data_IF_811268944097
#
_entry.id   IF_811268944097
#
_cell.length_a   1.000
_cell.length_b   1.000
_cell.length_c   1.000
_cell.angle_alpha   90.00
_cell.angle_beta   90.00
_cell.angle_gamma   90.00
#
_symmetry.space_group_name_H-M   'P 1'
#
loop_
_entity.id
_entity.type
_entity.pdbx_description
1 polymer ?
#
# COMPACT_ATOMS: atom_id res chain seq x y z
N UNK A 1 -11.41 11.08 -11.08
CA UNK A 1 -12.11 10.20 -11.74
C UNK A 1 -11.03 9.20 -12.93
N UNK A 2 -10.94 7.84 -12.75
CA UNK A 2 -9.37 7.13 -12.93
C UNK A 2 -8.91 6.52 -14.34
N UNK A 3 -9.39 8.06 -15.10
CA UNK A 3 -8.88 8.24 -16.93
C UNK A 3 -9.37 7.12 -17.47
N UNK A 4 -9.90 7.17 -18.96
CA UNK A 4 -10.49 6.26 -19.96
C UNK A 4 -10.38 5.11 -20.06
N UNK A 5 -8.80 4.91 -19.93
CA UNK A 5 -8.68 3.30 -19.79
C UNK A 5 -8.99 2.55 -18.72
N UNK A 6 -8.99 3.12 -17.29
CA UNK A 6 -9.38 2.04 -16.17
C UNK A 6 -10.40 2.20 -16.43
N UNK A 7 -11.29 2.92 -16.43
CA UNK A 7 -12.64 2.92 -16.65
C UNK A 7 -13.69 1.89 -17.56
N UNK A 8 -13.18 1.90 -18.46
CA UNK A 8 -13.66 0.51 -20.03
C UNK A 8 -13.21 -0.51 -18.84
N UNK A 9 -11.97 -0.80 -18.43
CA UNK A 9 -11.26 -2.29 -18.30
C UNK A 9 -12.35 -2.55 -16.98
N UNK A 10 -12.35 -1.63 -15.84
CA UNK A 10 -13.26 -1.97 -14.97
C UNK A 10 -14.75 -1.58 -15.10
N UNK A 11 -15.88 -1.34 -16.31
CA UNK A 11 -16.94 -1.64 -16.63
C UNK A 11 -17.37 -2.64 -15.91
N UNK A 12 -18.83 -2.28 -15.71
CA UNK A 12 -19.38 -3.96 -14.68
C UNK A 12 -18.39 -4.50 -13.13
N UNK A 13 -18.12 -3.86 -12.99
CA UNK A 13 -17.13 -4.50 -11.53
C UNK A 13 -17.64 -3.54 -10.61
N UNK A 14 -18.33 -4.15 -9.52
CA UNK A 14 -18.58 -3.49 -8.37
C UNK A 14 -17.33 -2.33 -8.00
N UNK A 15 -17.59 -1.21 -7.62
CA UNK A 15 -16.56 -0.24 -6.97
C UNK A 15 -17.32 -0.03 -5.57
N UNK A 16 -16.39 -0.69 -4.24
CA UNK A 16 -16.95 0.41 -2.92
C UNK A 16 -16.82 1.70 -2.72
N UNK A 17 -18.21 2.36 -2.46
CA UNK A 17 -17.84 3.78 -1.47
C UNK A 17 -17.31 4.19 -0.13
N UNK A 18 -17.32 2.80 0.31
CA UNK A 18 -16.85 2.66 1.75
C UNK A 18 -15.26 3.04 2.20
N UNK A 19 -15.52 3.88 2.89
CA UNK A 19 -13.89 4.08 3.43
C UNK A 19 -12.57 3.40 3.77
N UNK A 20 -13.44 2.12 4.54
CA UNK A 20 -12.73 1.16 5.14
C UNK A 20 -12.37 0.04 3.99
N UNK A 21 -13.48 0.55 2.69
CA UNK A 21 -12.63 -1.22 1.91
C UNK A 21 -11.21 -0.45 1.21
N UNK A 22 -10.59 -1.91 0.90
CA UNK A 22 -10.07 -1.55 0.50
C UNK A 22 -9.00 -1.16 -0.63
N UNK A 23 -10.23 -1.04 -1.90
CA UNK A 23 -10.43 -0.81 -3.45
C UNK A 23 -10.65 0.62 -3.13
N UNK A 24 -11.79 1.31 -2.23
CA UNK A 24 -11.94 2.59 -1.78
C UNK A 24 -10.74 3.33 -1.33
N UNK A 25 -9.87 2.56 -0.21
CA UNK A 25 -8.49 3.13 0.29
C UNK A 25 -7.27 3.52 -1.02
N UNK A 26 -7.37 2.50 -1.37
CA UNK A 26 -6.97 2.58 -3.07
C UNK A 26 -6.70 3.83 -3.98
N UNK A 27 -8.00 3.89 -3.94
CA UNK A 27 -8.51 5.39 -4.94
C UNK A 27 -8.35 6.67 -4.30
N UNK A 28 -8.42 6.38 -2.94
CA UNK A 28 -8.22 8.01 -2.07
C UNK A 28 -6.70 8.07 -2.44
N UNK A 29 -5.90 7.12 -1.79
CA UNK A 29 -4.16 7.07 -2.04
C UNK A 29 -3.56 7.45 -3.37
N UNK A 30 -4.41 6.78 -4.71
CA UNK A 30 -4.70 7.57 -6.21
C UNK A 30 -4.03 8.62 -5.97
N UNK A 31 -5.33 9.47 -5.72
CA UNK A 31 -6.35 10.93 -5.81
C UNK A 31 -5.08 11.84 -5.00
N UNK A 32 -4.90 11.36 -3.80
CA UNK A 32 -4.18 12.09 -2.84
C UNK A 32 -2.77 11.80 -3.55
N UNK A 33 -1.64 10.69 -3.99
CA UNK A 33 -0.81 11.13 -4.76
C UNK A 33 -0.44 11.71 -5.84
N UNK A 34 -1.54 12.00 -6.80
CA UNK A 34 -1.67 12.65 -8.01
C UNK A 34 -1.66 13.90 -7.09
N UNK A 35 -2.60 14.43 -6.42
CA UNK A 35 -2.55 16.18 -6.21
C UNK A 35 -1.41 16.38 -5.36
N UNK A 36 -0.41 15.55 -4.80
CA UNK A 36 1.02 15.90 -4.12
C UNK A 36 2.31 15.81 -5.44
N UNK A 37 1.85 15.27 -6.42
CA UNK A 37 2.83 15.28 -7.64
C UNK A 37 3.49 16.53 -8.20
N UNK A 38 2.75 17.54 -8.32
CA UNK A 38 3.50 18.72 -8.45
C UNK A 38 3.95 19.64 -7.59
N UNK A 39 3.81 19.16 -5.87
CA UNK A 39 4.80 20.06 -4.90
C UNK A 39 6.15 18.67 -4.81
N UNK A 40 6.00 17.92 -4.65
CA UNK A 40 7.25 17.01 -4.88
C UNK A 40 7.90 17.40 -6.14
N UNK A 41 7.11 17.42 -7.33
CA UNK A 41 8.33 18.02 -8.06
C UNK A 41 8.85 19.55 -7.85
N UNK A 42 8.32 20.49 -8.00
CA UNK A 42 8.78 21.59 -7.12
C UNK A 42 10.53 21.47 -5.86
N UNK A 43 9.78 20.36 -4.88
CA UNK A 43 10.85 19.87 -4.03
C UNK A 43 11.82 19.81 -4.71
N UNK A 44 12.04 18.75 -5.58
CA UNK A 44 12.99 18.02 -6.30
C UNK A 44 13.51 19.16 -7.18
N UNK A 45 13.30 19.97 -8.16
CA UNK A 45 13.73 21.15 -8.58
C UNK A 45 14.79 22.47 -7.44
N UNK A 46 13.72 22.80 -6.58
CA UNK A 46 14.67 23.05 -5.83
C UNK A 46 15.71 22.59 -4.97
N UNK A 47 15.60 21.30 -5.24
CA UNK A 47 17.04 20.47 -4.32
C UNK A 47 18.13 20.54 -5.55
N UNK A 48 17.65 20.10 -6.97
CA UNK A 48 18.47 20.42 -7.75
C UNK A 48 19.54 21.87 -8.08
N UNK A 49 18.35 22.63 -7.93
CA UNK A 49 18.94 24.20 -7.67
C UNK A 49 20.05 24.43 -6.96
N UNK A 50 19.99 23.45 -5.81
CA UNK A 50 21.15 23.80 -4.68
C UNK A 50 20.16 24.63 -3.34
N UNK A 51 18.99 24.94 -3.54
CA UNK A 51 18.28 25.65 -2.26
C UNK A 51 17.83 24.98 -1.71
N UNK A 52 17.34 23.64 -1.76
CA UNK A 52 16.92 22.24 -0.45
C UNK A 52 18.26 21.74 -0.41
N UNK A 53 18.44 20.51 0.74
CA UNK A 53 19.49 19.46 0.61
C UNK A 53 18.72 18.69 0.10
N UNK A 54 19.90 17.88 -0.86
CA UNK A 54 19.58 16.85 -1.60
C UNK A 54 18.98 15.14 -0.72
N UNK A 55 18.17 14.47 -1.33
CA UNK A 55 17.75 13.48 -0.51
C UNK A 55 16.40 12.65 -1.14
N UNK A 56 15.05 12.46 0.15
CA UNK A 56 13.90 12.13 -0.20
C UNK A 56 13.19 13.91 -0.33
N UNK A 57 12.77 14.06 -1.47
CA UNK A 57 11.20 15.15 -1.60
C UNK A 57 10.14 15.47 0.22
N UNK A 58 9.97 14.07 0.39
CA UNK A 58 8.71 13.94 1.47
C UNK A 58 9.43 14.64 2.73
N UNK A 59 10.81 13.94 2.88
CA UNK A 59 11.34 14.27 4.29
C UNK A 59 12.06 16.00 4.31
N UNK A 60 11.04 17.13 3.25
CA UNK A 60 11.89 17.96 2.90
C UNK A 60 10.84 19.14 2.90
N UNK A 61 9.57 18.68 3.32
CA UNK A 61 8.74 19.32 3.71
C UNK A 61 9.24 20.42 4.79
N UNK A 62 9.10 20.55 5.54
CA UNK A 62 9.57 21.70 6.92
C UNK A 62 10.44 22.66 6.06
N UNK A 63 11.58 22.45 5.16
CA UNK A 63 12.67 22.90 4.65
C UNK A 63 12.28 23.76 3.57
N UNK A 64 11.21 22.84 2.89
CA UNK A 64 10.87 23.53 1.79
C UNK A 64 9.55 24.59 1.82
N UNK A 65 9.16 24.74 3.12
CA UNK A 65 7.97 25.50 3.53
C UNK A 65 8.76 26.90 3.85
N UNK A 66 10.20 26.72 4.69
CA UNK A 66 10.82 27.42 5.58
C UNK A 66 11.56 28.43 4.76
N UNK A 67 12.07 27.50 3.57
CA UNK A 67 12.49 28.41 2.08
C UNK A 67 11.94 29.46 1.13
N UNK A 68 10.45 28.55 1.63
CA UNK A 68 9.14 29.48 0.61
C UNK A 68 9.16 28.71 -0.78
N UNK A 69 9.74 27.12 -1.12
CA UNK A 69 9.25 26.87 -2.11
C UNK A 69 8.10 26.19 -2.31
N UNK A 70 7.20 26.00 -1.04
CA UNK A 70 5.99 24.95 -0.77
C UNK A 70 5.03 26.16 -0.10
N UNK A 71 3.74 25.98 0.09
CA UNK A 71 3.29 26.59 1.17
C UNK A 71 3.03 25.60 2.15
N UNK A 72 2.22 25.59 3.72
CA UNK A 72 2.26 24.94 4.73
C UNK A 72 0.67 24.09 3.89
N UNK A 73 0.03 24.43 3.54
CA UNK A 73 -0.90 24.06 2.80
C UNK A 73 -0.56 22.95 1.69
N UNK A 74 0.24 22.65 1.00
CA UNK A 74 0.67 22.03 -0.11
C UNK A 74 1.66 20.79 0.62
N UNK A 75 2.08 21.08 1.83
CA UNK A 75 3.20 20.40 2.65
C UNK A 75 1.97 19.24 3.67
N UNK A 76 0.88 19.66 3.94
CA UNK A 76 -0.37 19.09 4.17
C UNK A 76 -0.59 17.75 3.26
N UNK A 77 -0.61 18.38 1.57
CA UNK A 77 -1.85 17.76 0.87
C UNK A 77 -0.29 16.25 0.40
N UNK A 78 0.96 16.34 0.76
CA UNK A 78 1.87 15.50 0.95
C UNK A 78 1.85 14.39 1.88
N UNK A 79 1.69 14.95 3.08
CA UNK A 79 1.81 14.22 4.19
C UNK A 79 0.47 13.26 4.25
N UNK A 80 -0.73 13.64 3.20
CA UNK A 80 -1.91 13.04 3.68
C UNK A 80 -1.97 12.27 2.35
N UNK A 81 -1.09 12.03 1.25
CA UNK A 81 -1.02 10.93 0.41
C UNK A 81 -0.25 10.23 0.71
N UNK A 82 1.05 10.83 1.60
CA UNK A 82 1.97 9.73 2.30
C UNK A 82 1.29 8.53 3.02
N UNK A 83 0.47 9.15 4.17
CA UNK A 83 -0.37 8.48 4.79
C UNK A 83 -1.21 7.39 4.55
N UNK A 84 -1.83 8.19 3.25
CA UNK A 84 -3.24 7.38 2.15
C UNK A 84 -2.14 5.84 1.89
N UNK A 85 -1.16 6.35 1.23
CA UNK A 85 -0.31 5.46 0.26
C UNK A 85 0.10 4.27 1.25
N UNK A 86 0.58 4.87 2.65
CA UNK A 86 0.96 4.04 3.95
C UNK A 86 0.09 2.53 4.28
N UNK A 87 -1.36 3.30 4.64
CA UNK A 87 -2.30 2.48 4.59
C UNK A 87 -2.81 1.34 3.89
N UNK A 88 -2.74 1.92 2.35
CA UNK A 88 -2.83 0.50 1.43
C UNK A 88 -1.45 -0.28 1.30
N UNK A 89 -0.41 0.22 1.06
CA UNK A 89 0.88 -0.98 1.24
C UNK A 89 1.04 -1.86 2.33
N UNK A 90 0.62 -1.24 3.54
CA UNK A 90 0.84 -2.16 4.69
C UNK A 90 0.84 -3.49 4.68
N UNK A 91 1.38 -4.34 5.38
CA UNK A 91 1.23 -5.88 5.71
C UNK A 91 0.86 -6.39 6.75
N UNK A 92 0.70 -7.61 6.93
CA UNK A 92 0.46 -7.78 8.20
C UNK A 92 2.13 -8.49 9.07
N UNK A 93 2.24 -7.79 9.93
CA UNK A 93 3.94 -8.05 10.46
C UNK A 93 3.60 -9.24 10.91
N UNK A 94 4.51 -10.86 10.69
CA UNK A 94 4.63 -12.13 11.34
C UNK A 94 5.77 -11.99 12.17
N UNK A 95 5.88 -12.33 13.47
CA UNK A 95 6.45 -12.55 14.36
C UNK A 95 7.45 -13.95 13.88
N UNK A 96 8.78 -14.05 14.19
CA UNK A 96 9.78 -14.98 13.83
C UNK A 96 9.32 -16.51 14.29
N UNK A 97 8.41 -16.46 15.10
CA UNK A 97 7.61 -17.99 15.23
C UNK A 97 6.51 -18.25 15.26
N UNK A 98 6.45 -17.17 13.86
CA UNK A 98 4.56 -17.62 13.82
C UNK A 98 4.28 -18.98 12.71
N UNK A 99 5.22 -19.43 11.95
CA UNK A 99 5.33 -20.52 11.37
C UNK A 99 6.06 -22.64 12.67
N UNK A 100 6.50 -22.03 13.64
CA UNK A 100 6.92 -22.72 14.51
C UNK A 100 5.83 -23.93 14.68
N UNK A 101 4.74 -23.94 14.75
CA UNK A 101 4.25 -25.11 14.54
C UNK A 101 3.19 -25.07 13.50
N UNK A 102 2.61 -26.37 13.16
CA UNK A 102 3.05 -27.89 13.95
C UNK A 102 3.21 -28.56 12.37
N UNK A 103 4.25 -29.44 12.57
CA UNK A 103 4.68 -30.44 11.37
C UNK A 103 4.48 -32.11 11.57
N UNK A 104 3.47 -31.87 12.70
CA UNK A 104 2.81 -32.69 13.08
C UNK A 104 1.83 -33.38 12.83
N UNK A 105 0.93 -32.76 12.26
CA UNK A 105 -0.32 -32.81 11.55
C UNK A 105 -0.44 -34.00 10.59
N UNK A 106 0.40 -34.36 9.60
CA UNK A 106 1.10 -34.78 8.50
C UNK A 106 1.01 -35.99 8.88
N UNK A 107 0.80 -37.08 9.60
CA UNK A 107 0.82 -38.05 10.12
C UNK A 107 -0.61 -38.97 9.62
N UNK A 108 0.09 -39.73 8.15
CA UNK A 108 -0.88 -40.50 7.74
C UNK A 108 -1.57 -41.32 8.82
N UNK A 109 -2.91 -41.55 8.84
CA UNK A 109 -3.81 -42.35 8.99
C UNK A 109 -3.56 -43.83 8.16
N UNK A 110 -3.34 -45.03 9.24
CA UNK A 110 -3.11 -45.89 8.86
C UNK A 110 -4.50 -46.73 8.08
N UNK A 111 -4.58 -47.16 7.19
CA UNK A 111 -5.62 -47.46 6.52
C UNK A 111 -5.84 -49.09 7.57
N UNK A 112 -7.06 -48.87 8.30
CA UNK A 112 -6.99 -50.26 8.75
C UNK A 112 -7.48 -51.30 7.38
N UNK A 113 -6.52 -52.21 7.71
CA UNK A 113 -6.67 -53.52 6.67
C UNK A 113 -7.11 -53.99 7.69
N UNK A 114 -8.59 -54.52 7.18
CA UNK A 114 -9.47 -55.81 7.70
C UNK A 114 -8.99 -56.76 6.61
N UNK A 115 -8.54 -57.53 7.37
CA UNK A 115 -8.66 -59.18 6.93
C UNK A 115 -9.97 -59.60 6.89
N UNK A 116 -10.20 -60.01 5.23
CA UNK A 116 -11.14 -60.95 4.57
C UNK A 116 -10.62 -62.16 5.09
N UNK A 117 -11.04 -63.22 5.87
CA UNK A 117 -10.69 -64.01 5.95
C UNK A 117 -10.84 -65.53 4.69
N UNK A 118 -10.04 -66.20 4.77
CA UNK A 118 -10.16 -67.48 3.61
C UNK A 118 -11.42 -68.14 4.40
N UNK A 119 -12.76 -68.55 3.16
CA UNK A 119 -13.15 -69.50 3.21
C UNK A 119 -14.08 -70.37 2.21
N UNK A 120 -13.56 -71.43 1.57
CA UNK A 120 -14.45 -72.31 0.71
C UNK A 120 -15.07 -72.21 -0.52
#
# INVERSE_FOLDING_TARGET
RWGAARERLTEGVFVPTDADESLAQLEDAMEKATAAEPVLKRLRQAMRNGQLASGDPEQRLDEGVSAGVIEQREAGLVCEAVEARRRVIAVDEFPADYWKEDSRSWQHSPTRSQQAGRST
#
